data_IF_502133998996
#
_entry.id   IF_502133998996
#
_cell.length_a   1.000
_cell.length_b   1.000
_cell.length_c   1.000
_cell.angle_alpha   90.00
_cell.angle_beta   90.00
_cell.angle_gamma   90.00
#
_symmetry.space_group_name_H-M   'P 1'
#
loop_
_entity.id
_entity.type
_entity.pdbx_description
1 polymer ?
#
# COMPACT_ATOMS: atom_id res chain seq x y z
N UNK A 1 16.41 -21.92 8.66
CA UNK A 1 15.62 -20.77 7.72
C UNK A 1 14.50 -19.93 7.97
N UNK A 2 13.49 -20.53 8.28
CA UNK A 2 12.60 -19.23 8.11
C UNK A 2 13.02 -17.89 9.15
N UNK A 3 13.44 -18.39 10.69
CA UNK A 3 13.67 -17.38 11.54
C UNK A 3 15.01 -16.25 10.86
N UNK A 4 16.02 -17.18 10.13
CA UNK A 4 17.15 -16.33 9.71
C UNK A 4 17.06 -15.51 8.51
N UNK A 5 15.92 -15.71 7.96
CA UNK A 5 15.68 -15.19 6.56
C UNK A 5 14.82 -13.98 7.57
N UNK A 6 13.80 -14.28 8.43
CA UNK A 6 13.36 -13.06 9.18
C UNK A 6 14.43 -12.15 9.93
N UNK A 7 15.28 -12.28 10.43
CA UNK A 7 16.35 -11.62 10.89
C UNK A 7 16.97 -11.12 9.93
N UNK A 8 17.45 -11.74 9.10
CA UNK A 8 18.29 -11.22 7.63
C UNK A 8 17.48 -9.93 7.09
N UNK A 9 16.02 -10.01 7.07
CA UNK A 9 15.42 -8.90 6.40
C UNK A 9 15.13 -7.90 7.14
N UNK A 10 14.79 -7.92 8.66
CA UNK A 10 14.95 -6.92 9.51
C UNK A 10 15.89 -5.96 9.68
N UNK A 11 17.18 -6.75 9.17
CA UNK A 11 18.90 -6.06 9.72
C UNK A 11 19.03 -5.68 8.29
N UNK A 12 18.71 -6.02 7.16
CA UNK A 12 19.45 -5.46 5.70
C UNK A 12 18.08 -4.82 4.70
N UNK A 13 17.09 -5.23 5.20
CA UNK A 13 15.65 -4.20 4.21
C UNK A 13 15.46 -3.37 5.29
N UNK A 14 15.64 -2.59 6.34
CA UNK A 14 15.24 -1.65 7.20
C UNK A 14 16.81 -0.61 6.93
N UNK A 15 16.66 0.84 6.36
CA UNK A 15 17.01 1.75 6.64
C UNK A 15 17.09 2.60 7.51
N UNK A 16 18.17 2.51 8.84
CA UNK A 16 18.18 3.47 10.29
C UNK A 16 17.98 5.12 9.36
N UNK A 17 18.34 5.77 8.62
CA UNK A 17 18.54 7.34 8.14
C UNK A 17 17.13 7.47 7.47
N UNK A 18 16.67 6.53 6.71
CA UNK A 18 15.42 6.84 6.59
C UNK A 18 14.27 6.23 7.26
N UNK A 19 14.83 5.91 8.49
CA UNK A 19 13.94 5.00 9.12
C UNK A 19 12.85 4.38 9.04
N UNK A 20 12.89 3.36 8.27
CA UNK A 20 11.41 2.64 7.13
C UNK A 20 12.40 1.66 6.42
N UNK A 21 11.74 0.59 6.02
CA UNK A 21 11.81 -0.50 5.44
C UNK A 21 12.10 -0.36 3.80
N UNK A 22 12.88 -0.64 2.85
CA UNK A 22 13.41 -0.35 1.81
C UNK A 22 12.66 -1.48 0.58
N UNK A 23 12.87 -1.18 -0.48
CA UNK A 23 12.32 -1.94 -1.49
C UNK A 23 13.10 -3.17 -1.91
N UNK A 24 14.94 -3.00 -1.51
CA UNK A 24 15.76 -3.80 -1.53
C UNK A 24 16.82 -3.54 -0.71
N UNK A 25 17.70 -4.23 -0.73
CA UNK A 25 18.91 -4.13 0.35
C UNK A 25 19.96 -3.61 -0.53
N UNK A 26 20.25 -2.07 0.78
CA UNK A 26 20.97 -1.34 -0.16
C UNK A 26 20.67 0.44 -0.58
N UNK A 27 19.14 -0.26 -1.21
CA UNK A 27 18.36 0.81 -1.54
C UNK A 27 18.18 1.85 -0.69
N UNK A 28 17.82 2.89 -1.21
CA UNK A 28 16.95 3.60 -0.64
C UNK A 28 15.50 4.35 -1.19
N UNK A 29 15.00 3.26 -1.97
CA UNK A 29 13.59 3.51 -2.87
C UNK A 29 12.56 2.51 -1.74
N UNK A 30 11.51 3.29 -2.20
CA UNK A 30 10.07 2.61 -1.43
C UNK A 30 9.75 2.29 -2.75
N UNK A 31 8.76 1.38 -1.99
CA UNK A 31 7.83 0.63 -3.17
C UNK A 31 6.11 0.22 -2.16
N UNK A 32 5.03 0.65 -2.61
CA UNK A 32 3.70 0.55 -1.93
C UNK A 32 3.90 -0.81 -1.19
N UNK A 33 4.50 -2.00 -1.51
CA UNK A 33 4.24 -3.18 -0.99
C UNK A 33 4.69 -3.44 0.38
N UNK A 34 5.61 -2.46 0.73
CA UNK A 34 6.15 -2.19 2.09
C UNK A 34 4.60 -2.01 3.16
N UNK A 35 3.54 -1.36 2.52
CA UNK A 35 2.50 -1.26 3.10
C UNK A 35 1.66 -2.89 3.81
N UNK A 36 2.20 -3.86 2.78
CA UNK A 36 1.66 -5.64 3.50
C UNK A 36 2.64 -5.61 4.59
N UNK A 37 3.45 -5.42 5.11
CA UNK A 37 4.65 -5.63 6.13
C UNK A 37 3.84 -6.67 6.98
N UNK A 38 2.83 -5.57 7.31
CA UNK A 38 1.92 -5.83 8.58
C UNK A 38 0.63 -7.12 8.29
N UNK A 39 -0.09 -6.77 7.10
CA UNK A 39 -0.95 -7.48 6.81
C UNK A 39 -0.79 -9.22 6.47
N UNK A 40 0.70 -9.43 5.94
CA UNK A 40 1.28 -10.67 5.84
C UNK A 40 2.07 -11.18 6.91
N UNK A 41 1.72 -10.85 8.34
CA UNK A 41 2.61 -10.85 9.15
C UNK A 41 3.94 -10.99 9.42
N UNK A 42 4.23 -10.32 8.48
CA UNK A 42 5.86 -10.22 8.93
C UNK A 42 6.18 -9.79 9.98
N UNK A 43 5.82 -8.68 10.59
CA UNK A 43 5.66 -8.00 11.88
C UNK A 43 4.95 -7.39 12.40
N UNK A 44 4.33 -6.95 13.41
CA UNK A 44 2.91 -6.75 14.07
C UNK A 44 3.28 -5.02 13.81
N UNK A 45 1.98 -4.80 13.28
CA UNK A 45 1.19 -3.34 13.35
C UNK A 45 1.91 -2.13 14.19
N UNK A 46 1.87 -2.45 15.25
CA UNK A 46 2.59 -1.58 16.50
C UNK A 46 4.05 -1.90 16.76
N UNK A 47 4.54 -2.67 15.82
CA UNK A 47 6.44 -2.48 15.51
C UNK A 47 6.38 -0.96 15.21
N UNK A 48 7.55 0.09 15.91
CA UNK A 48 7.88 1.30 15.33
C UNK A 48 8.42 1.14 14.10
N UNK A 49 8.91 0.20 13.90
CA UNK A 49 9.26 -0.02 12.19
C UNK A 49 8.53 0.22 10.99
N UNK A 50 7.69 -0.82 11.64
CA UNK A 50 6.44 -0.65 10.40
C UNK A 50 5.80 0.70 10.32
N UNK A 51 5.27 1.07 11.76
CA UNK A 51 4.76 2.71 11.37
C UNK A 51 5.45 3.83 10.85
N UNK A 52 6.75 3.43 10.95
CA UNK A 52 7.56 4.60 10.67
C UNK A 52 7.54 4.01 9.07
N UNK A 53 7.25 2.96 8.51
CA UNK A 53 7.25 2.72 7.39
C UNK A 53 6.53 2.93 6.54
N UNK A 54 5.19 2.70 6.93
CA UNK A 54 3.61 3.91 6.48
C UNK A 54 3.73 4.84 6.81
N UNK A 55 4.36 5.36 7.56
CA UNK A 55 4.70 7.34 7.35
C UNK A 55 5.66 7.53 6.03
N UNK A 56 6.26 6.70 5.95
CA UNK A 56 7.25 6.77 5.10
C UNK A 56 6.66 6.86 3.81
N UNK A 57 6.02 6.03 3.23
CA UNK A 57 5.58 5.64 1.88
C UNK A 57 4.22 6.88 2.23
N UNK A 58 3.45 6.99 2.73
CA UNK A 58 2.61 8.07 2.86
C UNK A 58 3.19 9.35 2.22
N UNK A 59 4.42 9.90 3.12
CA UNK A 59 4.68 11.12 2.74
C UNK A 59 5.81 11.03 1.04
N UNK A 60 5.96 9.72 1.01
CA UNK A 60 6.78 10.11 -0.26
C UNK A 60 5.86 9.45 -1.31
N UNK A 61 5.16 8.69 -1.49
CA UNK A 61 4.69 7.88 -2.60
C UNK A 61 2.44 8.46 -2.76
N UNK A 62 2.26 8.87 -1.87
CA UNK A 62 0.57 9.67 -2.00
C UNK A 62 0.85 11.14 -2.68
N UNK A 63 0.34 10.38 -3.93
CA UNK A 63 0.27 12.27 -4.58
C UNK A 63 -1.35 12.37 -4.98
N UNK A 64 -1.58 13.59 -4.84
CA UNK A 64 -2.84 14.00 -5.30
C UNK A 64 -4.39 12.58 -4.75
N UNK A 65 -3.72 12.42 -3.65
CA UNK A 65 -4.67 11.61 -2.49
C UNK A 65 -4.83 10.70 -3.16
N UNK A 66 -3.78 9.64 -4.16
CA UNK A 66 -3.57 8.25 -4.07
C UNK A 66 -2.11 7.58 -4.01
N UNK A 67 -2.30 6.38 -3.85
CA UNK A 67 -0.94 5.91 -3.63
C UNK A 67 0.09 5.63 -4.80
N UNK A 68 1.14 6.07 -5.29
CA UNK A 68 2.20 5.77 -6.29
C UNK A 68 2.68 4.32 -6.20
N UNK A 69 2.12 3.63 -7.19
CA UNK A 69 3.54 2.12 -6.54
C UNK A 69 5.26 2.20 -6.17
N UNK A 70 5.80 3.09 -7.06
CA UNK A 70 7.43 3.71 -6.75
C UNK A 70 7.18 5.27 -7.07
N UNK A 71 8.16 5.58 -7.32
CA UNK A 71 8.88 6.89 -7.97
C UNK A 71 8.90 6.90 -9.54
N UNK A 72 8.11 6.89 -10.15
CA UNK A 72 8.76 7.03 -11.46
C UNK A 72 10.02 7.53 -11.92
N UNK A 73 10.09 9.04 -11.15
CA UNK A 73 11.18 10.03 -11.52
C UNK A 73 12.68 9.28 -11.54
N UNK A 74 13.37 8.98 -12.51
CA UNK A 74 14.34 8.40 -11.80
C UNK A 74 14.50 6.24 -11.93
N UNK A 75 13.40 6.14 -11.79
CA UNK A 75 13.55 4.35 -12.23
C UNK A 75 13.67 4.13 -13.65
N UNK A 76 14.70 3.06 -14.09
CA UNK A 76 15.47 2.41 -15.32
C UNK A 76 14.46 1.37 -15.42
N UNK A 77 13.34 1.40 -15.43
CA UNK A 77 11.83 0.08 -15.57
C UNK A 77 11.46 0.31 -16.35
N UNK A 78 12.20 1.17 -17.84
CA UNK A 78 11.96 0.98 -19.51
C UNK A 78 10.46 1.56 -19.83
N UNK A 79 9.56 2.12 -18.61
CA UNK A 79 7.99 2.95 -18.68
C UNK A 79 8.64 4.22 -18.95
N UNK A 80 7.64 4.77 -19.87
CA UNK A 80 7.31 6.69 -20.15
C UNK A 80 6.96 6.74 -18.59
N UNK A 81 7.54 7.96 -18.30
CA UNK A 81 6.96 8.50 -17.42
C UNK A 81 5.43 9.52 -17.48
N UNK A 82 4.61 9.75 -15.97
CA UNK A 82 3.03 9.40 -16.07
C UNK A 82 2.22 8.49 -15.96
N UNK A 83 3.01 7.47 -15.63
CA UNK A 83 1.18 6.72 -15.40
C UNK A 83 0.44 6.83 -14.16
N UNK A 84 -0.77 6.42 -14.05
CA UNK A 84 -1.32 6.84 -12.94
C UNK A 84 -1.26 6.15 -11.68
N UNK A 85 -1.79 6.80 -10.79
CA UNK A 85 -2.20 5.69 -9.38
C UNK A 85 -2.47 4.39 -9.25
N UNK A 86 -2.21 3.57 -9.18
CA UNK A 86 -1.80 1.39 -9.10
C UNK A 86 -2.97 1.86 -7.79
N UNK A 87 -4.22 1.56 -8.33
CA UNK A 87 -5.53 1.41 -7.24
C UNK A 87 -5.34 0.67 -6.56
N UNK A 88 -4.68 -0.96 -5.90
CA UNK A 88 -4.58 -1.54 -5.23
C UNK A 88 -3.21 -1.63 -4.18
N UNK A 89 -2.66 -0.13 -4.89
CA UNK A 89 -1.73 0.30 -3.49
C UNK A 89 -2.43 1.20 -3.07
N UNK A 90 -3.40 2.34 -2.88
CA UNK A 90 -4.54 2.87 -2.09
C UNK A 90 -5.10 2.10 -1.04
N UNK A 91 -5.93 0.71 -1.56
CA UNK A 91 -5.85 0.30 -0.83
C UNK A 91 -5.43 -0.57 0.24
N UNK A 92 -4.13 -0.71 0.05
CA UNK A 92 -3.14 -1.35 0.72
C UNK A 92 -2.82 0.11 1.99
N UNK A 93 -2.96 0.95 1.56
CA UNK A 93 -2.82 2.66 2.25
C UNK A 93 -4.33 2.31 3.16
N UNK A 94 -5.28 2.18 2.86
CA UNK A 94 -6.68 1.84 3.58
C UNK A 94 -6.35 0.94 4.65
N UNK A 95 -5.73 -0.55 4.43
CA UNK A 95 -5.40 -1.43 5.47
C UNK A 95 -4.48 -1.08 6.39
N UNK A 96 -3.04 -0.30 5.78
CA UNK A 96 -2.24 0.43 6.73
C UNK A 96 -3.00 1.11 7.74
N UNK A 97 -3.87 2.33 7.60
CA UNK A 97 -4.51 2.89 8.75
C UNK A 97 -5.34 2.05 9.69
N UNK A 98 -6.01 1.02 9.09
CA UNK A 98 -6.97 -0.11 9.72
C UNK A 98 -5.74 -0.68 10.77
N UNK A 99 -5.21 -1.47 10.35
CA UNK A 99 -4.00 -2.24 11.02
C UNK A 99 -3.34 -1.01 12.44
N UNK A 100 -2.68 -0.09 12.09
CA UNK A 100 -2.38 1.28 13.06
C UNK A 100 -3.06 1.85 13.92
N UNK A 101 -4.61 1.75 13.73
CA UNK A 101 -5.72 2.46 14.32
C UNK A 101 -6.19 3.98 13.86
N UNK A 102 -5.83 3.88 12.63
CA UNK A 102 -6.48 5.01 11.87
C UNK A 102 -7.76 5.22 11.64
N UNK A 103 -8.53 5.02 11.85
CA UNK A 103 -9.82 4.24 11.14
C UNK A 103 -10.49 5.52 10.73
N UNK A 104 -10.96 6.90 10.94
CA UNK A 104 -11.20 7.97 10.02
C UNK A 104 -10.89 7.75 8.63
N UNK A 105 -9.21 8.37 9.11
CA UNK A 105 -8.74 8.04 7.39
C UNK A 105 -8.86 7.23 6.87
N UNK A 106 -9.10 5.96 7.15
CA UNK A 106 -8.64 4.75 6.54
C UNK A 106 -10.25 4.85 5.78
N UNK A 107 -11.28 4.86 6.25
CA UNK A 107 -12.97 5.07 6.23
C UNK A 107 -12.75 6.14 4.97
N UNK A 108 -12.07 7.21 4.95
CA UNK A 108 -12.40 8.72 4.02
C UNK A 108 -11.43 8.65 2.99
N UNK A 109 -10.50 7.78 3.07
CA UNK A 109 -9.67 7.07 1.33
C UNK A 109 -10.04 5.81 0.71
N UNK A 110 -11.09 5.33 1.69
CA UNK A 110 -11.75 4.17 1.19
C UNK A 110 -13.02 4.47 0.68
N UNK A 111 -13.69 5.35 1.15
CA UNK A 111 -15.00 6.30 0.04
C UNK A 111 -14.62 6.97 -1.11
N UNK A 112 -13.39 7.64 -0.85
CA UNK A 112 -12.40 8.35 -2.01
C UNK A 112 -12.22 7.24 -3.34
N UNK A 113 -12.14 6.33 -2.92
CA UNK A 113 -11.65 4.84 -3.83
C UNK A 113 -13.03 4.57 -4.47
N UNK A 114 -13.44 4.43 -3.28
CA UNK A 114 -15.41 3.71 -4.15
C UNK A 114 -16.15 4.52 -5.17
N UNK A 115 -15.39 5.88 -4.58
CA UNK A 115 -16.30 7.00 -5.47
C UNK A 115 -15.16 7.39 -6.90
N UNK A 116 -13.91 6.46 -7.49
CA UNK A 116 -13.42 6.04 -8.72
C UNK A 116 -14.16 5.22 -9.67
N UNK A 117 -15.01 4.09 -8.85
CA UNK A 117 -15.69 3.04 -9.84
C UNK A 117 -16.84 3.81 -10.85
N UNK A 118 -16.93 3.15 -12.00
CA UNK A 118 -18.11 3.61 -13.07
C UNK A 118 -19.12 3.48 -12.85
N UNK A 119 -20.22 3.92 -13.68
CA UNK A 119 -21.71 3.37 -13.50
C UNK A 119 -22.10 2.00 -13.47
N UNK A 120 -21.41 0.77 -13.80
CA UNK A 120 -21.59 -0.47 -13.04
C UNK A 120 -20.79 -0.91 -11.95
N UNK A 121 -20.03 -0.08 -11.10
CA UNK A 121 -19.37 -0.85 -10.25
C UNK A 121 -17.84 -0.90 -10.02
N UNK A 122 -17.16 -0.90 -11.80
CA UNK A 122 -15.79 -1.78 -11.69
C UNK A 122 -14.67 -0.63 -11.81
N UNK A 123 -13.57 -0.95 -11.40
CA UNK A 123 -12.17 -0.29 -11.21
C UNK A 123 -11.17 -0.88 -12.20
N UNK A 124 -10.69 -0.17 -12.81
CA UNK A 124 -9.07 -0.07 -13.59
C UNK A 124 -8.10 -0.62 -12.96
N UNK A 125 -7.23 -0.82 -13.26
CA UNK A 125 -5.79 -1.29 -12.65
C UNK A 125 -5.19 0.33 -12.32
N UNK A 126 -5.47 1.37 -13.17
CA UNK A 126 -4.74 2.62 -12.37
C UNK A 126 -5.68 3.89 -12.54
N UNK A 127 -5.87 5.13 -11.91
CA UNK A 127 -6.29 6.09 -12.01
C UNK A 127 -5.16 7.75 -12.32
N UNK A 128 -5.23 8.13 -13.36
CA UNK A 128 -5.07 9.47 -13.52
C UNK A 128 -6.18 10.65 -12.70
N UNK A 129 -5.74 11.30 -11.29
CA UNK A 129 -6.06 12.25 -10.83
C UNK A 129 -6.02 13.72 -11.10
N UNK A 130 -5.37 14.14 -12.57
CA UNK A 130 -5.10 14.90 -13.04
C UNK A 130 -5.94 14.98 -14.05
N UNK A 131 -5.83 14.08 -14.86
CA UNK A 131 -7.33 13.65 -15.98
C UNK A 131 -8.37 13.31 -15.83
N UNK A 132 -8.77 12.52 -14.33
CA UNK A 132 -9.79 12.33 -13.75
C UNK A 132 -10.24 10.82 -14.74
N UNK A 133 -9.49 9.98 -15.06
CA UNK A 133 -9.67 9.37 -15.92
C UNK A 133 -9.02 7.32 -15.49
N UNK A 134 -9.79 6.54 -15.84
CA UNK A 134 -8.96 5.33 -15.87
C UNK A 134 -8.21 5.06 -16.79
N UNK A 135 -6.91 4.18 -16.43
CA UNK A 135 -5.86 4.33 -17.06
C UNK A 135 -5.50 2.60 -16.63
N UNK A 136 -5.03 1.67 -17.75
CA UNK A 136 -4.70 0.31 -17.53
C UNK A 136 -5.65 -0.92 -17.98
N UNK A 137 -5.24 -1.40 -17.44
CA UNK A 137 -6.23 -2.44 -17.94
C UNK A 137 -7.46 -2.33 -17.12
N UNK A 138 -8.79 -3.01 -17.69
CA UNK A 138 -10.11 -2.65 -17.30
C UNK A 138 -11.12 -3.57 -17.65
N UNK A 139 -11.48 -4.66 -16.89
CA UNK A 139 -11.58 -4.30 -15.79
C UNK A 139 -10.14 -5.15 -15.16
N UNK A 140 -10.05 -4.41 -13.92
CA UNK A 140 -8.68 -4.93 -13.48
C UNK A 140 -8.86 -6.06 -12.20
N UNK A 141 -9.16 -7.50 -12.28
CA UNK A 141 -9.08 -8.53 -11.02
C UNK A 141 -8.56 -7.65 -9.77
N UNK A 142 -7.07 -7.47 -9.66
CA UNK A 142 -6.20 -6.87 -8.75
C UNK A 142 -7.11 -5.69 -8.20
N UNK A 143 -7.04 -4.47 -8.56
CA UNK A 143 -7.86 -3.63 -7.67
C UNK A 143 -9.32 -3.97 -7.41
N UNK A 144 -10.17 -4.87 -7.72
CA UNK A 144 -11.29 -5.82 -7.20
C UNK A 144 -11.14 -6.24 -5.95
N UNK A 145 -10.23 -7.29 -6.26
CA UNK A 145 -9.69 -7.90 -5.06
C UNK A 145 -9.08 -7.12 -3.72
N UNK A 146 -8.11 -6.05 -3.99
CA UNK A 146 -7.86 -5.35 -2.91
C UNK A 146 -8.90 -4.57 -2.48
N UNK A 147 -10.19 -3.86 -3.19
CA UNK A 147 -11.51 -3.39 -3.03
C UNK A 147 -12.37 -4.32 -1.04
N UNK A 148 -12.24 -5.69 -2.24
CA UNK A 148 -13.50 -6.70 -1.47
C UNK A 148 -12.70 -6.76 0.01
N UNK A 149 -10.92 -7.19 -0.16
CA UNK A 149 -10.38 -7.40 1.52
C UNK A 149 -10.22 -5.92 1.82
N UNK A 150 -10.38 -5.02 1.82
CA UNK A 150 -10.31 -3.60 2.79
C UNK A 150 -11.47 -3.74 2.84
N UNK A 151 -12.86 -3.81 2.30
CA UNK A 151 -13.96 -3.44 2.83
C UNK A 151 -14.27 -4.72 3.98
N UNK A 152 -13.67 -5.69 3.68
CA UNK A 152 -14.10 -6.51 4.94
C UNK A 152 -12.93 -6.32 5.82
N UNK A 153 -11.60 -5.81 5.66
CA UNK A 153 -10.89 -5.21 6.56
C UNK A 153 -11.77 -4.20 7.48
N UNK A 154 -12.08 -3.29 7.04
CA UNK A 154 -12.61 -1.87 7.57
C UNK A 154 -13.88 -2.65 8.22
N UNK A 155 -15.08 -3.96 8.31
CA UNK A 155 -16.10 -4.36 8.54
C UNK A 155 -16.17 -5.25 9.37
N UNK A 156 -14.62 -5.17 9.81
CA UNK A 156 -14.74 -6.23 11.19
C UNK A 156 -13.80 -5.19 12.28
N UNK A 157 -14.75 -6.20 13.18
CA UNK A 157 -14.35 -5.44 14.81
C UNK A 157 -12.81 -6.14 15.09
N UNK A 158 -12.23 -7.41 14.37
CA UNK A 158 -11.07 -7.73 14.93
C UNK A 158 -10.23 -7.89 13.51
N UNK A 159 -8.96 -7.24 13.91
CA UNK A 159 -7.87 -7.25 13.16
C UNK A 159 -7.52 -8.42 12.64
N UNK A 160 -7.11 -8.23 11.15
CA UNK A 160 -6.94 -9.40 10.31
C UNK A 160 -5.56 -9.78 10.96
N UNK A 161 -4.38 -8.81 11.00
CA UNK A 161 -3.52 -9.37 11.95
C UNK A 161 -3.17 -10.75 13.21
N UNK A 162 -4.27 -9.88 14.15
CA UNK A 162 -4.87 -11.33 15.17
C UNK A 162 -4.95 -12.28 14.77
N UNK A 163 -5.41 -12.48 13.45
CA UNK A 163 -5.73 -14.10 12.95
C UNK A 163 -4.93 -14.80 12.72
N UNK A 164 -3.95 -14.27 11.93
CA UNK A 164 -2.60 -14.57 11.68
C UNK A 164 -1.21 -15.10 12.47
N UNK A 165 -1.67 -14.59 14.01
CA UNK A 165 -0.51 -14.99 14.61
C UNK A 165 -0.74 -16.08 15.72
N UNK A 166 -1.86 -16.28 15.47
CA UNK A 166 -2.23 -17.71 15.99
C UNK A 166 -1.81 -19.01 15.61
#
# INVERSE_FOLDING_TARGET
>A
MRAEIHEDVCRNGFDAELNCFVQAYGSKELDASLLLIASIGFLPANDPRVRATFEAVERNLLVDGLVQRYRTAGSEDGLPPGEGAFLACSFWLVDAYCLIGRVQEAEELFDRLLALRNDVGLLAEEYDPRQKRMLGNFPQAFSHISLVNTAHNLSRKEKPSEQRGR
#
